data_IF_385927695764
#
_entry.id   IF_385927695764
#
_cell.length_a   1.000
_cell.length_b   1.000
_cell.length_c   1.000
_cell.angle_alpha   90.00
_cell.angle_beta   90.00
_cell.angle_gamma   90.00
#
_symmetry.space_group_name_H-M   'P 1'
#
loop_
_entity.id
_entity.type
_entity.pdbx_description
1 polymer ?
#
# COMPACT_ATOMS: atom_id res chain seq x y z
N UNK A 1 16.61 -29.31 0.38
CA UNK A 1 15.98 -27.92 0.39
C UNK A 1 14.51 -28.46 -0.25
N UNK A 2 13.63 -28.11 0.63
CA UNK A 2 12.56 -27.84 -0.27
C UNK A 2 12.03 -26.78 -0.89
N UNK A 3 12.04 -27.02 -1.99
CA UNK A 3 11.27 -26.44 -3.00
C UNK A 3 10.16 -25.79 -2.74
N UNK A 4 10.27 -24.36 -2.73
CA UNK A 4 8.61 -23.69 -2.37
C UNK A 4 7.96 -24.24 -3.37
N UNK A 5 6.21 -25.05 -2.18
CA UNK A 5 5.14 -24.66 -3.25
C UNK A 5 5.02 -23.46 -4.22
N UNK A 6 4.95 -23.49 -5.36
CA UNK A 6 4.43 -22.51 -6.29
C UNK A 6 2.78 -21.74 -5.32
N UNK A 7 2.89 -20.53 -4.45
CA UNK A 7 1.84 -20.11 -3.64
C UNK A 7 1.10 -19.28 -4.98
N UNK A 8 0.08 -20.08 -5.36
CA UNK A 8 -0.58 -19.59 -6.26
C UNK A 8 -1.90 -18.46 -5.47
N UNK A 9 -2.11 -17.42 -6.14
CA UNK A 9 -3.45 -16.47 -4.87
C UNK A 9 -3.10 -15.42 -5.30
N UNK A 10 -3.46 -14.69 -4.43
CA UNK A 10 -3.21 -13.40 -3.99
C UNK A 10 -3.15 -12.93 -2.66
N UNK A 11 -2.57 -12.04 -2.03
CA UNK A 11 -2.59 -11.59 -0.72
C UNK A 11 -3.00 -10.13 -1.27
N UNK A 12 -4.17 -9.45 0.20
CA UNK A 12 -4.98 -8.79 0.37
C UNK A 12 -3.72 -7.95 1.68
N UNK A 13 -3.58 -6.89 1.49
CA UNK A 13 -2.62 -6.43 2.66
C UNK A 13 -3.60 -5.28 3.04
N UNK A 14 -3.78 -5.08 4.25
CA UNK A 14 -4.44 -3.78 4.43
C UNK A 14 -3.70 -3.13 5.10
N UNK A 15 -3.41 -1.86 4.81
CA UNK A 15 -2.87 -0.42 5.26
C UNK A 15 -2.74 -0.39 6.61
N UNK A 16 -1.89 0.60 6.88
CA UNK A 16 -2.17 1.59 8.27
C UNK A 16 -3.01 2.51 7.91
N UNK A 17 -3.47 3.09 8.35
CA UNK A 17 -4.61 4.30 8.38
C UNK A 17 -4.13 4.89 9.89
N UNK A 18 -3.55 4.86 10.43
CA UNK A 18 -2.87 5.55 11.50
C UNK A 18 -3.80 6.52 12.53
N UNK A 19 -5.02 5.57 13.29
CA UNK A 19 -6.33 6.42 13.77
C UNK A 19 -6.68 7.42 12.86
N UNK A 20 -7.01 7.35 11.54
CA UNK A 20 -7.80 7.78 11.26
C UNK A 20 -9.29 7.28 11.54
N UNK A 21 -10.36 7.33 12.26
CA UNK A 21 -11.72 6.92 12.47
C UNK A 21 -12.22 6.07 11.55
N UNK A 22 -13.18 5.21 11.25
CA UNK A 22 -13.92 4.38 9.87
C UNK A 22 -14.81 5.01 9.43
N UNK A 23 -15.33 6.62 10.16
CA UNK A 23 -16.36 7.15 9.33
C UNK A 23 -15.31 9.03 8.64
N UNK A 24 -14.25 8.54 9.50
CA UNK A 24 -13.45 9.51 8.31
C UNK A 24 -12.65 9.12 7.12
N UNK A 25 -12.43 8.08 7.02
CA UNK A 25 -12.43 7.33 5.58
C UNK A 25 -12.74 8.29 4.77
N UNK A 26 -12.20 8.00 3.41
CA UNK A 26 -12.63 8.78 2.48
C UNK A 26 -12.20 7.83 1.36
N UNK A 27 -13.42 7.10 0.74
CA UNK A 27 -13.91 6.36 -0.31
C UNK A 27 -13.36 6.95 -1.17
N UNK A 28 -12.59 6.26 -2.09
CA UNK A 28 -12.21 6.35 -4.25
C UNK A 28 -12.96 6.45 -4.63
N UNK A 29 -13.06 6.99 -6.01
CA UNK A 29 -13.92 6.20 -6.47
C UNK A 29 -12.60 5.36 -7.58
N UNK A 30 -13.57 3.93 -7.85
CA UNK A 30 -12.83 3.32 -8.26
C UNK A 30 -12.82 3.01 -9.85
N UNK A 31 -11.56 2.77 -10.69
CA UNK A 31 -11.73 3.03 -11.57
C UNK A 31 -12.02 1.25 -12.66
N UNK A 32 -12.07 0.41 -13.48
CA UNK A 32 -12.41 -0.54 -13.99
C UNK A 32 -12.10 -1.87 -13.33
N UNK A 33 -10.58 -1.56 -13.73
CA UNK A 33 -9.74 -2.88 -12.78
C UNK A 33 -9.79 -3.20 -11.55
N UNK A 34 -9.87 -1.73 -10.94
CA UNK A 34 -10.05 -1.93 -9.28
C UNK A 34 -11.00 -2.45 -8.79
N UNK A 35 -12.33 -2.48 -9.66
CA UNK A 35 -14.09 -2.79 -10.06
C UNK A 35 -13.97 -4.32 -9.48
N UNK A 36 -13.04 -4.32 -10.58
CA UNK A 36 -13.11 -5.80 -11.66
C UNK A 36 -12.39 -6.86 -9.80
N UNK A 37 -11.59 -6.51 -9.59
CA UNK A 37 -10.56 -6.99 -8.62
C UNK A 37 -11.47 -7.19 -7.14
N UNK A 38 -12.33 -6.21 -7.02
CA UNK A 38 -12.88 -5.98 -5.80
C UNK A 38 -13.40 -6.95 -5.91
N UNK A 39 -14.45 -6.69 -7.03
CA UNK A 39 -15.41 -7.86 -6.66
C UNK A 39 -15.23 -9.15 -6.93
N UNK A 40 -14.04 -9.70 -7.08
CA UNK A 40 -13.44 -10.86 -6.95
C UNK A 40 -12.82 -11.53 -5.87
N UNK A 41 -12.91 -10.19 -4.74
CA UNK A 41 -12.42 -10.44 -3.93
C UNK A 41 -13.73 -11.50 -2.73
N UNK A 42 -13.54 -11.93 -1.35
CA UNK A 42 -14.61 -12.32 -0.20
C UNK A 42 -15.17 -11.07 -0.20
N UNK A 43 -16.59 -11.23 0.02
CA UNK A 43 -17.81 -10.36 0.78
C UNK A 43 -17.17 -9.44 1.96
N UNK A 44 -16.57 -10.36 2.92
CA UNK A 44 -15.99 -9.47 3.98
C UNK A 44 -14.94 -8.52 3.76
N UNK A 45 -14.02 -8.65 3.12
CA UNK A 45 -13.18 -7.86 2.04
C UNK A 45 -13.74 -6.26 1.28
N UNK A 46 -14.86 -6.69 1.12
CA UNK A 46 -15.18 -5.75 -0.27
C UNK A 46 -15.79 -4.45 0.79
N UNK A 47 -16.59 -4.89 1.68
CA UNK A 47 -17.30 -3.04 2.62
C UNK A 47 -15.87 -2.76 3.01
N UNK A 48 -15.09 -3.27 3.88
CA UNK A 48 -14.19 -2.15 4.33
C UNK A 48 -13.40 -1.64 3.03
N UNK A 49 -12.91 -2.38 2.17
CA UNK A 49 -12.50 -1.18 0.66
C UNK A 49 -13.29 -0.04 0.40
N UNK A 50 -14.79 -0.80 0.00
CA UNK A 50 -15.89 0.82 -0.12
C UNK A 50 -15.77 1.50 0.96
N UNK A 51 -15.91 1.13 2.13
CA UNK A 51 -15.54 1.97 3.15
C UNK A 51 -14.52 3.63 3.23
N UNK A 52 -13.11 2.99 2.43
CA UNK A 52 -12.03 3.89 2.42
C UNK A 52 -11.07 2.89 2.70
N UNK A 53 -11.12 2.16 3.05
CA UNK A 53 -9.83 1.10 4.08
C UNK A 53 -8.90 1.04 3.14
N UNK A 54 -7.21 1.54 3.36
CA UNK A 54 -6.89 1.80 2.36
C UNK A 54 -5.92 0.16 2.26
N UNK A 55 -5.65 -0.57 0.73
CA UNK A 55 -5.53 -1.88 0.58
C UNK A 55 -4.66 -1.95 -0.31
N UNK A 56 -3.76 -3.13 -0.73
CA UNK A 56 -2.29 -3.69 -1.42
C UNK A 56 -3.16 -4.59 -1.72
N UNK A 57 -3.39 -5.29 -3.34
CA UNK A 57 -3.69 -6.40 -3.69
C UNK A 57 -2.37 -6.80 -4.67
N UNK A 58 -1.98 -8.08 -4.16
CA UNK A 58 -0.69 -8.67 -4.81
C UNK A 58 -0.43 -9.69 -5.23
N UNK A 59 -0.18 -10.38 -6.42
CA UNK A 59 -0.26 -11.60 -7.14
C UNK A 59 1.10 -12.26 -6.32
N UNK A 60 0.71 -13.39 -5.88
CA UNK A 60 1.62 -14.09 -5.22
C UNK A 60 2.66 -15.06 -5.81
N UNK A 61 2.50 -15.11 -7.16
CA UNK A 61 3.23 -15.99 -7.86
C UNK A 61 4.14 -14.64 -8.57
N UNK A 62 3.83 -13.61 -8.77
CA UNK A 62 5.13 -12.80 -9.54
C UNK A 62 5.44 -11.55 -8.67
N UNK A 63 4.52 -11.32 -7.52
CA UNK A 63 4.97 -10.25 -6.74
C UNK A 63 4.82 -9.02 -6.85
N UNK A 64 3.82 -9.13 -8.11
CA UNK A 64 3.17 -8.14 -8.82
C UNK A 64 2.19 -7.52 -8.18
N UNK A 65 1.92 -5.73 -7.98
CA UNK A 65 1.14 -4.98 -7.30
C UNK A 65 -0.34 -5.49 -8.40
N UNK A 66 -1.07 -6.06 -8.22
CA UNK A 66 -2.37 -6.00 -8.76
C UNK A 66 -3.47 -4.67 -9.00
N UNK A 67 -3.70 -4.03 -7.97
CA UNK A 67 -4.12 -3.35 -7.31
C UNK A 67 -3.80 -2.63 -6.21
N UNK A 68 -4.50 -1.39 -5.82
CA UNK A 68 -4.47 -0.91 -4.92
C UNK A 68 -5.72 0.31 -4.39
N UNK A 69 -6.12 0.29 -3.23
CA UNK A 69 -7.36 1.07 -3.01
C UNK A 69 -7.33 1.86 -2.05
N UNK A 70 -7.79 3.31 -1.59
CA UNK A 70 -7.47 4.25 -0.87
C UNK A 70 -6.07 4.84 -0.48
N UNK A 71 -5.29 4.60 -1.29
CA UNK A 71 -3.98 4.89 -0.47
C UNK A 71 -3.57 6.55 -0.04
N UNK A 72 -4.81 6.85 -0.48
CA UNK A 72 -4.82 8.77 0.05
C UNK A 72 -5.04 8.46 1.65
N UNK A 73 -5.90 7.17 2.44
CA UNK A 73 -6.11 7.16 3.40
C UNK A 73 -4.91 6.09 4.53
N UNK A 74 -3.89 5.77 3.79
CA UNK A 74 -2.77 5.70 4.21
C UNK A 74 -1.86 6.54 4.97
N UNK A 75 -1.51 6.29 6.34
CA UNK A 75 -0.81 7.60 7.12
C UNK A 75 0.63 7.03 7.37
N UNK A 76 1.40 7.38 6.90
CA UNK A 76 2.71 6.72 7.41
C UNK A 76 2.68 6.75 9.12
N UNK A 77 3.70 5.86 9.91
CA UNK A 77 3.89 6.15 11.26
C UNK A 77 5.05 6.90 11.35
N UNK A 78 5.19 7.09 12.71
CA UNK A 78 6.02 8.16 13.26
C UNK A 78 7.50 7.86 12.84
N UNK A 79 7.83 6.57 12.51
CA UNK A 79 9.10 5.62 12.71
C UNK A 79 8.82 5.74 10.68
N UNK A 80 8.35 5.79 10.01
CA UNK A 80 8.59 5.40 8.52
C UNK A 80 8.42 7.34 8.29
N UNK A 81 7.86 8.28 8.50
CA UNK A 81 8.17 9.85 8.86
C UNK A 81 9.53 10.06 8.77
N UNK A 82 9.83 9.51 10.04
CA UNK A 82 11.53 9.26 10.89
C UNK A 82 12.57 9.17 9.78
N UNK A 83 12.45 7.74 8.81
CA UNK A 83 13.23 6.94 8.27
C UNK A 83 13.38 7.80 7.09
N UNK A 84 11.98 8.40 6.43
CA UNK A 84 12.00 9.07 5.21
C UNK A 84 13.01 10.58 5.29
N UNK A 85 12.85 11.14 6.53
CA UNK A 85 13.23 12.42 6.30
C UNK A 85 14.71 12.32 6.86
N UNK A 86 15.36 11.02 7.14
CA UNK A 86 17.08 10.84 7.32
C UNK A 86 17.18 10.69 5.75
N UNK A 87 16.42 9.29 5.04
CA UNK A 87 16.98 9.63 3.65
C UNK A 87 17.05 10.61 2.88
N UNK A 88 16.02 11.64 2.72
CA UNK A 88 16.39 13.02 2.05
C UNK A 88 17.65 13.69 2.66
N UNK A 89 17.94 13.66 4.19
CA UNK A 89 19.26 14.55 4.41
C UNK A 89 20.39 14.12 4.00
N UNK A 90 20.73 12.51 3.94
CA UNK A 90 21.60 12.02 3.77
C UNK A 90 21.85 11.98 2.16
N UNK A 91 20.84 12.18 1.35
CA UNK A 91 20.51 12.37 -0.22
C UNK A 91 21.05 13.92 -0.47
N UNK A 92 20.41 14.60 0.32
CA UNK A 92 20.93 16.42 0.17
C UNK A 92 22.44 16.77 0.51
N UNK A 93 23.11 15.75 1.37
CA UNK A 93 24.54 16.01 2.15
C UNK A 93 25.42 15.26 1.11
N UNK A 94 25.08 14.38 0.69
CA UNK A 94 25.62 13.58 -1.02
C UNK A 94 25.65 14.74 -2.05
N UNK A 95 24.43 15.55 -2.23
CA UNK A 95 24.37 16.68 -3.79
C UNK A 95 25.45 17.86 -3.19
N UNK A 96 25.27 18.18 -1.59
CA UNK A 96 26.33 19.11 -1.58
C UNK A 96 27.98 18.98 -1.35
N UNK A 97 27.88 18.00 -1.42
CA UNK A 97 29.40 17.03 -0.72
C UNK A 97 30.29 17.20 -2.85
N UNK A 98 28.95 16.67 -3.85
CA UNK A 98 29.53 16.57 -5.14
C UNK A 98 29.59 17.82 -5.86
N UNK A 99 28.62 18.87 -5.73
CA UNK A 99 28.70 20.47 -5.93
C UNK A 99 30.03 20.64 -5.44
N UNK A 100 30.89 20.33 -4.54
CA UNK A 100 32.16 21.06 -4.08
C UNK A 100 33.30 20.96 -4.66
N UNK A 101 33.14 19.66 -5.91
CA UNK A 101 34.30 19.29 -6.29
C UNK A 101 34.65 20.01 -7.44
#
# INVERSE_FOLDING_TARGET
>A
MRRPKNTSGYAVIELNHGGIPDDELKPEEFDELQSAVLNALPAERQEPIRRGCPVIVINMETGERIATFNAKNVKPDKYQMESFARGILDMMMKDMAEKRD
#
